data_IF_636045020148
#
_entry.id   IF_636045020148
#
_cell.length_a   1.000
_cell.length_b   1.000
_cell.length_c   1.000
_cell.angle_alpha   90.00
_cell.angle_beta   90.00
_cell.angle_gamma   90.00
#
_symmetry.space_group_name_H-M   'P 1'
#
loop_
_entity.id
_entity.type
_entity.pdbx_description
1 polymer ?
#
# COMPACT_ATOMS: atom_id res chain seq x y z
N UNK A 1 18.69 -6.03 13.62
CA UNK A 1 17.96 -4.91 13.58
C UNK A 1 16.51 -4.87 13.13
N UNK A 2 15.94 -4.46 13.65
CA UNK A 2 14.02 -4.17 13.23
C UNK A 2 14.23 -2.96 12.23
N UNK A 3 12.99 -2.85 11.01
CA UNK A 3 12.78 -1.68 10.34
C UNK A 3 12.62 -0.84 11.22
N UNK A 4 12.40 0.52 11.15
CA UNK A 4 12.60 1.85 11.74
C UNK A 4 10.97 2.74 10.71
N UNK A 5 10.47 3.11 11.21
CA UNK A 5 9.41 4.34 10.77
C UNK A 5 9.11 5.37 11.50
N UNK A 6 9.88 6.66 10.54
CA UNK A 6 10.34 7.27 11.88
C UNK A 6 9.22 8.89 11.64
N UNK A 7 9.08 9.49 12.62
CA UNK A 7 8.26 10.96 12.62
C UNK A 7 8.94 11.96 13.32
N UNK A 8 9.89 12.51 12.62
CA UNK A 8 10.71 13.26 13.14
C UNK A 8 10.47 14.44 13.65
N UNK A 9 10.87 15.08 14.98
CA UNK A 9 10.55 16.32 15.65
C UNK A 9 10.68 17.81 14.21
N UNK A 10 9.80 18.74 14.10
CA UNK A 10 9.54 19.52 13.23
C UNK A 10 8.86 19.17 11.86
N UNK A 11 8.54 18.02 11.58
CA UNK A 11 7.79 17.49 10.74
C UNK A 11 5.56 17.02 11.24
N UNK A 12 4.92 16.58 10.54
CA UNK A 12 3.83 16.63 10.93
C UNK A 12 3.82 15.78 11.64
N UNK A 13 3.45 15.18 12.89
CA UNK A 13 3.18 13.49 12.92
C UNK A 13 1.37 13.34 13.08
N UNK A 14 1.31 12.24 12.20
CA UNK A 14 0.18 11.16 11.40
C UNK A 14 0.18 10.08 11.66
N UNK A 15 -0.75 9.82 12.11
CA UNK A 15 -1.49 8.28 12.44
C UNK A 15 -1.59 7.54 11.14
N UNK A 16 -0.98 8.55 9.59
CA UNK A 16 -1.99 7.93 8.14
C UNK A 16 -0.35 7.20 7.78
N UNK A 17 1.08 7.86 8.23
CA UNK A 17 1.76 7.68 7.61
C UNK A 17 3.26 8.12 8.19
N UNK A 18 4.88 7.35 7.77
CA UNK A 18 5.51 7.83 8.16
C UNK A 18 6.35 8.87 7.42
N UNK A 19 6.97 9.27 8.11
CA UNK A 19 8.34 10.37 7.39
C UNK A 19 9.34 9.61 6.44
N UNK A 20 10.10 8.58 7.13
CA UNK A 20 11.12 7.82 6.68
C UNK A 20 11.19 6.69 7.20
N UNK A 21 11.46 5.80 6.42
CA UNK A 21 11.68 4.69 6.60
C UNK A 21 13.55 4.09 6.83
N UNK A 22 13.85 3.38 7.84
CA UNK A 22 15.40 2.57 7.77
C UNK A 22 14.97 1.05 7.99
N UNK A 23 15.60 0.62 6.65
CA UNK A 23 15.60 -1.04 6.61
C UNK A 23 16.86 -1.65 6.63
N UNK A 24 17.10 -2.17 7.61
CA UNK A 24 18.58 -2.60 8.11
C UNK A 24 19.50 -3.61 7.15
N UNK A 25 20.75 -3.49 7.24
CA UNK A 25 21.22 -4.47 6.18
C UNK A 25 21.21 -5.90 6.56
N UNK A 26 21.02 -6.54 5.77
CA UNK A 26 21.11 -8.19 5.46
C UNK A 26 19.21 -8.05 5.02
N UNK A 27 18.64 -7.30 4.92
CA UNK A 27 17.24 -7.35 4.91
C UNK A 27 16.84 -7.62 3.49
N UNK A 28 15.82 -8.66 2.96
CA UNK A 28 15.22 -8.92 1.89
C UNK A 28 13.67 -8.17 1.56
N UNK A 29 14.43 -7.11 0.41
CA UNK A 29 13.89 -5.58 -0.18
C UNK A 29 12.89 -6.54 -1.24
N UNK A 30 11.30 -6.32 -1.10
CA UNK A 30 10.60 -6.99 -1.79
C UNK A 30 9.53 -6.07 -2.65
N UNK A 31 9.82 -5.81 -3.98
CA UNK A 31 9.02 -4.78 -4.78
C UNK A 31 7.84 -5.38 -5.35
N UNK A 32 6.76 -4.69 -4.76
CA UNK A 32 5.40 -5.12 -5.56
C UNK A 32 5.06 -4.00 -6.74
N UNK A 33 4.38 -5.05 -7.61
CA UNK A 33 4.15 -3.85 -8.75
C UNK A 33 2.62 -3.46 -8.56
N UNK A 34 2.27 -2.52 -9.20
CA UNK A 34 0.92 -1.92 -9.43
C UNK A 34 -0.10 -3.36 -9.00
N UNK A 35 -1.24 -2.89 -8.48
CA UNK A 35 -2.41 -3.39 -8.14
C UNK A 35 -3.90 -2.61 -8.07
N UNK A 36 -4.49 -2.82 -8.73
CA UNK A 36 -5.81 -2.21 -9.62
C UNK A 36 -6.59 -3.33 -8.67
N UNK A 37 -8.05 -2.57 -8.31
CA UNK A 37 -9.51 -3.39 -8.03
C UNK A 37 -9.94 -4.78 -9.32
N UNK A 38 -8.87 -4.98 -9.34
CA UNK A 38 -9.11 -6.51 -10.75
C UNK A 38 -9.17 -7.44 -9.97
N UNK A 39 -10.12 -8.22 -11.04
CA UNK A 39 -10.09 -9.90 -10.22
C UNK A 39 -8.81 -10.59 -11.61
N UNK A 40 -9.27 -12.21 -11.02
CA UNK A 40 -8.15 -13.12 -11.53
C UNK A 40 -8.06 -12.88 -13.20
N UNK A 41 -9.91 -12.69 -13.83
CA UNK A 41 -9.33 -12.65 -15.49
C UNK A 41 -9.17 -11.05 -15.61
N UNK A 42 -8.83 -9.95 -15.11
CA UNK A 42 -8.27 -8.93 -15.47
C UNK A 42 -9.51 -8.05 -15.18
N UNK A 43 -10.46 -8.60 -15.10
CA UNK A 43 -11.90 -7.61 -15.04
C UNK A 43 -12.12 -6.35 -13.56
N UNK A 44 -12.22 -5.52 -13.55
CA UNK A 44 -12.58 -4.36 -12.73
C UNK A 44 -13.73 -4.94 -11.97
N UNK A 45 -13.51 -5.06 -10.40
CA UNK A 45 -14.75 -5.41 -9.66
C UNK A 45 -15.38 -4.28 -9.69
N UNK A 46 -16.97 -4.63 -9.08
CA UNK A 46 -18.36 -3.77 -9.56
C UNK A 46 -18.30 -2.78 -8.36
N UNK A 47 -18.89 -2.03 -7.82
CA UNK A 47 -19.02 -1.18 -6.34
C UNK A 47 -17.84 -0.53 -6.24
N UNK A 48 -17.45 0.74 -6.91
CA UNK A 48 -16.91 1.52 -7.51
C UNK A 48 -16.00 1.39 -6.16
N UNK A 49 -14.93 2.78 -5.88
CA UNK A 49 -13.61 3.01 -5.05
C UNK A 49 -13.57 2.26 -4.00
N UNK A 50 -14.62 2.19 -3.18
CA UNK A 50 -14.76 1.15 -2.19
C UNK A 50 -14.17 -0.78 -2.31
N UNK A 51 -14.45 -0.75 -3.62
CA UNK A 51 -14.69 -2.35 -3.84
C UNK A 51 -13.66 -2.77 -4.63
N UNK A 52 -12.91 -1.19 -5.39
CA UNK A 52 -11.81 -1.81 -6.06
C UNK A 52 -10.67 -1.25 -5.11
N UNK A 53 -10.63 -0.80 -4.12
CA UNK A 53 -9.54 -0.26 -3.10
C UNK A 53 -9.37 -2.28 -2.07
N UNK A 54 -10.48 -2.20 -1.57
CA UNK A 54 -10.22 -3.27 -1.08
C UNK A 54 -9.89 -4.42 -1.58
N UNK A 55 -10.33 -4.68 -2.82
CA UNK A 55 -9.72 -5.60 -3.94
C UNK A 55 -8.28 -5.38 -4.22
N UNK A 56 -8.34 -4.29 -4.62
CA UNK A 56 -6.57 -4.04 -4.39
C UNK A 56 -5.64 -4.42 -3.50
N UNK A 57 -6.13 -4.15 -2.00
CA UNK A 57 -5.11 -4.45 -0.95
C UNK A 57 -5.26 -6.17 -1.02
N UNK A 58 -6.36 -6.94 -1.49
CA UNK A 58 -6.48 -8.01 -1.24
C UNK A 58 -5.27 -8.92 -2.24
N UNK A 59 -5.22 -8.33 -3.43
CA UNK A 59 -4.14 -8.59 -4.58
C UNK A 59 -2.69 -8.72 -4.25
N UNK A 60 -2.84 -7.01 -3.31
CA UNK A 60 -1.32 -6.95 -2.86
C UNK A 60 -1.06 -8.03 -1.43
N UNK A 61 -1.93 -8.50 -1.13
CA UNK A 61 -1.43 -9.89 0.27
C UNK A 61 -1.27 -11.00 -0.31
N UNK A 62 -1.67 -11.10 -1.65
CA UNK A 62 -1.90 -12.58 -2.73
C UNK A 62 -0.24 -12.37 -3.02
N UNK A 63 0.36 -11.12 -3.44
CA UNK A 63 1.38 -11.04 -4.11
C UNK A 63 2.42 -11.06 -3.01
N UNK A 64 2.32 -10.17 -2.02
CA UNK A 64 3.45 -10.01 -0.81
C UNK A 64 3.60 -12.11 -0.57
N UNK A 65 2.36 -12.65 -0.23
CA UNK A 65 2.49 -13.89 0.75
C UNK A 65 3.05 -14.96 -0.34
N UNK A 66 3.31 -14.92 -1.95
CA UNK A 66 4.28 -15.25 -2.36
C UNK A 66 5.90 -14.80 -2.33
N UNK A 67 6.25 -14.12 -1.69
CA UNK A 67 7.21 -13.96 -1.16
C UNK A 67 7.60 -14.00 0.47
N UNK A 68 6.98 -14.52 1.08
CA UNK A 68 6.57 -14.68 2.11
C UNK A 68 6.30 -13.96 2.91
N UNK A 69 5.95 -12.60 2.62
CA UNK A 69 5.72 -10.87 3.26
C UNK A 69 4.17 -11.12 3.46
N UNK A 70 3.86 -10.47 4.30
CA UNK A 70 2.26 -9.49 4.82
C UNK A 70 2.73 -8.17 4.42
N UNK A 71 1.18 -8.10 4.69
CA UNK A 71 1.20 -6.29 4.47
C UNK A 71 1.49 -5.35 5.88
N UNK A 72 2.02 -6.36 6.84
CA UNK A 72 2.97 -5.72 7.89
C UNK A 72 5.00 -5.39 7.80
N UNK A 73 4.94 -6.30 6.64
CA UNK A 73 6.55 -5.93 6.34
C UNK A 73 6.29 -4.69 5.15
N UNK A 74 5.17 -4.38 4.53
CA UNK A 74 5.42 -2.71 4.02
C UNK A 74 5.99 -1.71 4.44
N UNK A 75 6.93 -1.04 3.78
CA UNK A 75 7.41 0.09 4.59
C UNK A 75 6.93 1.21 3.60
N UNK A 76 6.87 1.36 2.64
CA UNK A 76 6.23 2.51 1.85
C UNK A 76 5.11 1.66 0.68
N UNK A 77 4.22 2.73 0.44
CA UNK A 77 2.88 2.56 -0.44
C UNK A 77 3.53 3.57 -1.35
N UNK A 78 2.74 3.57 -2.70
CA UNK A 78 2.61 4.24 -3.43
C UNK A 78 1.32 4.34 -4.20
N UNK A 79 -0.10 5.10 -4.41
CA UNK A 79 -1.31 5.28 -4.25
C UNK A 79 -1.62 6.07 -5.82
N UNK A 80 -1.89 5.74 -6.59
CA UNK A 80 -2.76 6.00 -7.75
C UNK A 80 -3.78 6.27 -7.72
N UNK A 81 -4.57 7.39 -7.99
CA UNK A 81 -6.37 7.53 -8.09
C UNK A 81 -6.40 8.21 -9.16
N UNK A 82 -7.58 8.01 -9.96
CA UNK A 82 -8.30 8.90 -10.95
C UNK A 82 -9.57 9.45 -10.70
N UNK A 83 -9.17 11.06 -10.78
CA UNK A 83 -10.10 11.78 -10.65
C UNK A 83 -11.13 12.04 -10.08
N UNK A 84 -11.84 10.77 -10.45
CA UNK A 84 -13.50 10.17 -10.34
C UNK A 84 -13.71 9.72 -8.91
N UNK A 85 -11.97 8.83 -8.57
CA UNK A 85 -12.10 8.10 -7.32
C UNK A 85 -12.25 9.37 -6.14
N UNK A 86 -13.45 8.77 -4.92
CA UNK A 86 -13.73 9.09 -3.51
C UNK A 86 -12.67 8.96 -2.35
N UNK A 87 -11.46 9.47 -2.38
CA UNK A 87 -10.17 9.54 -1.74
C UNK A 87 -10.85 9.02 -0.50
N UNK A 88 -11.43 9.14 0.46
CA UNK A 88 -11.96 9.56 1.56
C UNK A 88 -13.20 7.60 1.82
N UNK A 89 -13.65 7.56 0.70
CA UNK A 89 -14.39 6.04 0.86
C UNK A 89 -13.54 5.24 0.15
N UNK A 90 -12.08 5.49 -0.28
CA UNK A 90 -11.13 4.02 -0.60
C UNK A 90 -10.69 4.02 0.97
N UNK A 91 -10.02 5.28 1.35
CA UNK A 91 -9.48 5.40 2.85
C UNK A 91 -10.30 4.26 4.22
N UNK A 92 -11.62 4.53 3.88
CA UNK A 92 -12.05 4.05 4.57
C UNK A 92 -12.36 2.73 4.93
N UNK A 93 -12.56 2.20 3.70
CA UNK A 93 -11.91 0.41 3.57
C UNK A 93 -10.48 0.00 4.20
N UNK A 94 -9.62 0.82 3.44
CA UNK A 94 -8.20 0.08 3.47
C UNK A 94 -7.47 0.50 4.32
N UNK A 95 -7.95 1.60 5.36
CA UNK A 95 -7.27 2.60 6.45
C UNK A 95 -7.31 1.62 7.32
N UNK A 96 -8.04 0.84 7.69
CA UNK A 96 -8.27 0.10 8.99
C UNK A 96 -7.59 -1.75 8.60
N UNK A 97 -7.23 -1.39 7.61
CA UNK A 97 -6.79 -3.44 7.55
C UNK A 97 -4.76 -2.47 7.12
N UNK A 98 -4.76 -1.07 6.79
CA UNK A 98 -2.83 -0.89 6.83
C UNK A 98 -2.76 -0.21 8.46
N UNK A 99 -3.98 0.06 9.24
CA UNK A 99 -3.52 0.41 10.53
C UNK A 99 -2.35 -0.16 11.59
N UNK A 100 -1.59 0.36 12.01
CA UNK A 100 -0.62 -0.60 13.02
C UNK A 100 -0.37 0.53 13.92
N UNK A 101 0.01 -0.25 15.49
CA UNK A 101 0.37 0.68 16.43
C UNK A 101 1.79 1.71 16.42
N UNK A 102 1.83 3.21 16.62
CA UNK A 102 2.96 4.02 16.45
C UNK A 102 3.53 4.16 15.06
N UNK A 103 3.70 3.45 14.04
CA UNK A 103 4.51 3.05 12.76
C UNK A 103 3.78 3.21 11.45
N UNK A 104 3.07 3.58 11.15
CA UNK A 104 2.56 3.57 10.21
C UNK A 104 3.84 3.86 8.58
N UNK A 105 3.27 2.74 7.47
CA UNK A 105 4.02 2.62 6.53
C UNK A 105 4.10 4.23 5.47
N UNK A 106 5.18 4.34 4.90
CA UNK A 106 5.36 5.54 4.25
C UNK A 106 3.78 5.65 3.76
N UNK A 107 3.58 6.65 2.95
CA UNK A 107 2.48 6.84 2.03
C UNK A 107 2.72 8.19 0.91
N UNK A 108 2.74 7.58 -0.64
CA UNK A 108 2.86 8.81 -1.21
C UNK A 108 1.60 8.57 -2.03
N UNK A 109 0.70 9.52 -2.35
CA UNK A 109 -0.45 9.53 -2.73
C UNK A 109 -0.64 10.51 -3.83
N UNK A 110 -1.44 10.34 -5.53
CA UNK A 110 -1.78 11.63 -6.54
C UNK A 110 -3.19 10.90 -6.76
N UNK A 111 -3.76 12.02 -7.40
CA UNK A 111 -4.90 11.85 -8.41
C UNK A 111 -3.98 12.10 -9.63
N UNK A 112 -4.57 11.33 -10.73
CA UNK A 112 -3.80 11.37 -11.67
C UNK A 112 -4.47 10.98 -12.97
N UNK A 113 -4.15 11.52 -14.08
CA UNK A 113 -5.16 12.05 -15.62
C UNK A 113 -5.59 10.32 -15.67
N UNK A 114 -5.50 9.40 -15.33
CA UNK A 114 -6.00 8.00 -15.61
C UNK A 114 -4.52 6.98 -15.59
N UNK A 115 -5.79 5.93 -15.48
CA UNK A 115 -4.98 4.39 -15.17
C UNK A 115 -4.53 3.95 -16.55
N UNK A 116 -3.90 2.88 -16.73
CA UNK A 116 -4.14 2.22 -17.89
C UNK A 116 -4.47 1.07 -18.13
N UNK A 117 -5.57 0.58 -16.67
CA UNK A 117 -6.38 -0.38 -16.92
C UNK A 117 -8.60 -0.30 -17.21
N UNK A 118 -8.54 -0.16 -18.18
CA UNK A 118 -10.35 0.61 -18.30
C UNK A 118 -10.82 0.46 -16.99
N UNK A 119 -12.02 1.19 -16.48
CA UNK A 119 -12.48 1.25 -15.69
C UNK A 119 -11.82 1.47 -14.37
N UNK A 120 -10.71 0.87 -14.19
CA UNK A 120 -9.82 1.59 -12.72
C UNK A 120 -10.00 2.84 -12.15
N UNK A 121 -10.39 2.79 -10.90
CA UNK A 121 -10.15 4.19 -10.32
C UNK A 121 -8.63 4.49 -9.11
N UNK A 122 -8.08 3.65 -8.18
CA UNK A 122 -6.90 3.53 -8.49
C UNK A 122 -6.32 2.29 -8.56
N UNK A 123 -4.84 2.45 -8.20
CA UNK A 123 -3.95 1.45 -8.60
C UNK A 123 -2.74 1.75 -6.97
N UNK A 124 -2.50 0.90 -6.36
CA UNK A 124 -1.63 1.01 -5.36
C UNK A 124 -0.36 0.16 -5.68
N UNK A 125 0.98 0.64 -5.67
CA UNK A 125 2.67 -0.41 -5.54
C UNK A 125 2.63 -0.60 -4.33
N UNK A 126 4.01 -1.01 -3.88
CA UNK A 126 4.90 -1.09 -2.85
C UNK A 126 5.82 -1.70 -2.79
N UNK A 127 6.75 -0.99 -1.33
CA UNK A 127 7.97 -1.74 -1.17
C UNK A 127 8.05 -2.16 0.15
N UNK A 128 8.72 -3.55 0.54
CA UNK A 128 8.12 -3.75 1.47
C UNK A 128 9.50 -4.95 1.83
N UNK A 129 10.08 -4.94 3.25
CA UNK A 129 11.03 -6.10 3.44
C UNK A 129 10.84 -7.00 4.48
N UNK A 130 11.96 -7.46 4.36
CA UNK A 130 11.34 -8.68 5.65
C UNK A 130 13.32 -8.66 6.18
N UNK A 131 13.56 -8.64 7.41
CA UNK A 131 14.43 -8.58 8.56
C UNK A 131 15.07 -9.92 8.22
N UNK A 132 16.68 -10.30 8.61
CA UNK A 132 17.36 -11.60 8.41
C UNK A 132 16.60 -12.31 9.58
N UNK A 133 16.34 -13.65 8.75
CA UNK A 133 15.27 -14.93 9.25
C UNK A 133 14.26 -14.88 9.24
N UNK A 134 13.75 -13.94 8.98
CA UNK A 134 11.56 -13.88 8.40
C UNK A 134 11.68 -13.71 6.86
N UNK A 135 12.85 -14.20 6.05
CA UNK A 135 12.92 -14.54 4.75
C UNK A 135 12.89 -16.19 4.58
#
# INVERSE_FOLDING_TARGET
>A
MDIQLLQPAGLVTSPAFSHVAVVPPGSTTIYLGGQNGVDETGQVVPGGVAAQAAHALDNAEVALAAAGATLDDVVQWTVLLDPRADVREAYAVVGPRLARPGAPPLVTAALVAGLTVPGALLELSAVAALPPGRA
#
